data_IF_368456971432
#
_entry.id   IF_368456971432
#
_cell.length_a   1.000
_cell.length_b   1.000
_cell.length_c   1.000
_cell.angle_alpha   90.00
_cell.angle_beta   90.00
_cell.angle_gamma   90.00
#
_symmetry.space_group_name_H-M   'P 1'
#
loop_
_entity.id
_entity.type
_entity.pdbx_description
1 polymer ?
#
# COMPACT_ATOMS: atom_id res chain seq x y z
N UNK A 1 3.49 29.28 -19.57
CA UNK A 1 4.57 27.93 -19.62
C UNK A 1 3.50 26.71 -18.47
N UNK A 2 3.43 25.95 -18.90
CA UNK A 2 2.63 24.70 -18.19
C UNK A 2 3.88 23.75 -18.03
N UNK A 3 4.05 23.20 -16.76
CA UNK A 3 5.15 22.58 -16.24
C UNK A 3 4.88 21.34 -17.27
N UNK A 4 6.30 20.50 -17.99
CA UNK A 4 5.98 19.18 -18.46
C UNK A 4 5.79 18.26 -16.71
N UNK A 5 4.50 17.83 -16.92
CA UNK A 5 4.02 17.20 -15.60
C UNK A 5 5.09 15.96 -15.83
N UNK A 6 6.12 15.67 -15.55
CA UNK A 6 6.61 14.48 -15.64
C UNK A 6 5.77 13.48 -14.34
N UNK A 7 5.31 12.20 -15.26
CA UNK A 7 4.59 11.28 -14.42
C UNK A 7 5.56 10.77 -13.40
N UNK A 8 6.82 11.29 -13.66
CA UNK A 8 7.77 9.97 -12.45
C UNK A 8 7.62 11.08 -11.46
N UNK A 9 7.97 11.88 -11.12
CA UNK A 9 8.30 13.08 -10.30
C UNK A 9 7.03 13.45 -9.38
N UNK A 10 5.62 13.05 -10.25
CA UNK A 10 4.85 13.13 -9.57
C UNK A 10 4.39 12.25 -8.80
N UNK A 11 4.81 10.35 -9.16
CA UNK A 11 5.09 9.37 -8.51
C UNK A 11 6.35 9.34 -7.37
N UNK A 12 6.96 9.92 -7.41
CA UNK A 12 8.61 10.21 -6.60
C UNK A 12 7.52 10.97 -5.89
N UNK A 13 7.59 12.16 -5.72
CA UNK A 13 6.63 12.97 -4.48
C UNK A 13 6.12 12.30 -3.65
N UNK A 14 4.64 11.64 -4.49
CA UNK A 14 4.18 10.85 -3.60
C UNK A 14 4.82 9.62 -2.77
N UNK A 15 5.66 9.42 -3.33
CA UNK A 15 6.31 8.30 -2.54
C UNK A 15 7.25 8.48 -1.18
N UNK A 16 7.58 9.96 -1.15
CA UNK A 16 8.04 10.41 -0.50
C UNK A 16 7.34 11.25 0.64
N UNK A 17 6.28 11.30 0.37
CA UNK A 17 4.95 11.81 1.02
C UNK A 17 4.72 10.67 1.83
N UNK A 18 4.23 9.67 0.89
CA UNK A 18 3.93 8.48 2.05
C UNK A 18 4.77 7.68 2.98
N UNK A 19 5.77 7.90 2.81
CA UNK A 19 6.99 6.94 3.48
C UNK A 19 7.24 7.95 5.12
N UNK A 20 6.68 9.00 5.00
CA UNK A 20 6.68 9.54 6.08
C UNK A 20 5.13 9.75 6.45
N UNK A 21 3.99 9.59 5.50
CA UNK A 21 2.46 9.52 6.59
C UNK A 21 2.56 8.16 6.67
N UNK A 22 2.92 7.48 6.54
CA UNK A 22 2.94 5.94 7.21
C UNK A 22 2.64 6.36 8.70
N UNK A 23 4.05 6.51 9.64
CA UNK A 23 4.12 6.80 10.81
C UNK A 23 3.22 7.69 11.55
N UNK A 24 2.96 8.34 10.83
CA UNK A 24 1.82 9.18 11.64
C UNK A 24 0.56 8.32 11.82
N UNK A 25 0.09 7.64 10.32
CA UNK A 25 -1.00 7.03 10.22
C UNK A 25 -1.06 5.92 11.42
N UNK A 26 0.37 5.01 11.32
CA UNK A 26 0.33 4.13 12.01
C UNK A 26 0.26 5.02 13.62
N UNK A 27 0.76 5.94 13.90
CA UNK A 27 0.66 6.32 15.16
C UNK A 27 -1.10 6.65 15.97
N UNK A 28 -1.20 7.44 14.80
CA UNK A 28 -2.71 7.66 15.15
C UNK A 28 -4.09 6.51 14.80
N UNK A 29 -3.48 5.40 14.42
CA UNK A 29 -4.27 4.22 14.03
C UNK A 29 -4.04 3.22 15.86
N UNK A 30 -2.72 3.22 16.52
CA UNK A 30 -3.11 2.88 17.79
C UNK A 30 -3.75 3.55 18.95
N UNK A 31 -3.92 5.04 18.51
CA UNK A 31 -5.42 5.65 19.57
C UNK A 31 -6.67 5.68 19.21
N UNK A 32 -6.88 5.58 17.53
CA UNK A 32 -8.37 5.31 17.49
C UNK A 32 -8.03 4.64 15.83
N UNK A 33 -9.18 3.18 16.04
CA UNK A 33 -9.51 2.36 14.78
C UNK A 33 -9.96 3.55 13.60
N UNK A 34 -9.44 3.84 12.37
CA UNK A 34 -10.47 4.54 11.82
C UNK A 34 -10.45 4.29 10.22
N UNK A 35 -11.55 3.81 9.64
CA UNK A 35 -11.53 3.45 8.55
C UNK A 35 -10.75 4.20 7.54
N UNK A 36 -10.79 5.16 7.04
CA UNK A 36 -10.27 6.40 6.16
C UNK A 36 -8.48 6.36 6.49
N UNK A 37 -8.59 6.21 7.75
CA UNK A 37 -6.85 6.57 8.08
C UNK A 37 -5.79 4.92 7.72
N UNK A 38 -6.75 3.63 7.73
CA UNK A 38 -6.22 2.60 7.16
C UNK A 38 -6.36 2.77 5.58
N UNK A 39 -7.14 3.10 5.32
CA UNK A 39 -7.41 3.37 3.51
C UNK A 39 -6.27 3.92 2.88
N UNK A 40 -6.10 5.29 3.41
CA UNK A 40 -4.21 6.26 3.43
C UNK A 40 -3.45 5.01 3.55
N UNK A 41 -3.47 4.32 4.76
CA UNK A 41 -2.41 4.13 4.87
C UNK A 41 -2.04 2.21 3.66
N UNK A 42 -2.91 1.65 3.62
CA UNK A 42 -2.98 1.53 2.50
C UNK A 42 -2.43 1.62 1.31
N UNK A 43 -3.27 2.69 0.90
CA UNK A 43 -2.96 3.58 -0.46
C UNK A 43 -0.84 3.94 -0.06
N UNK A 44 -0.76 4.33 0.75
CA UNK A 44 0.80 4.51 1.00
C UNK A 44 1.44 3.74 1.00
N UNK A 45 1.23 1.83 1.12
CA UNK A 45 1.86 1.00 1.14
C UNK A 45 1.76 0.77 -0.25
N UNK A 46 0.60 0.52 -1.15
CA UNK A 46 0.61 0.73 -2.34
C UNK A 46 1.54 1.37 -3.11
N UNK A 47 1.67 2.55 -3.36
CA UNK A 47 2.28 3.81 -3.56
C UNK A 47 4.31 3.20 -3.63
N UNK A 48 4.35 2.78 -2.18
CA UNK A 48 5.67 2.22 -1.93
C UNK A 48 6.04 1.17 -2.36
N UNK A 49 4.94 -0.04 -2.49
CA UNK A 49 5.43 -1.22 -3.59
C UNK A 49 5.28 -2.61 -2.44
N UNK A 50 4.90 -2.07 -1.37
CA UNK A 50 4.68 -3.21 -0.11
C UNK A 50 2.94 -3.68 -0.66
N UNK A 51 3.05 -4.33 -1.34
CA UNK A 51 1.03 -4.41 -1.44
C UNK A 51 0.76 -5.70 -0.65
N UNK A 52 1.61 -6.37 0.07
CA UNK A 52 0.97 -7.32 1.64
C UNK A 52 0.49 -6.52 2.66
N UNK A 53 1.29 -5.56 3.18
CA UNK A 53 1.03 -4.15 3.83
C UNK A 53 -0.73 -3.42 3.48
N UNK A 54 -0.18 -3.10 1.56
CA UNK A 54 -1.68 -2.35 1.48
C UNK A 54 -3.28 -3.09 1.56
N UNK A 55 -2.62 -4.57 0.98
CA UNK A 55 -3.95 -5.92 0.92
C UNK A 55 -4.42 -5.38 2.66
N UNK A 56 -3.97 -6.24 3.72
CA UNK A 56 -3.81 -6.38 5.24
C UNK A 56 -4.56 -4.66 5.91
N UNK A 57 -4.22 -3.39 5.41
CA UNK A 57 -4.77 -2.27 5.75
C UNK A 57 -6.05 -2.22 5.39
N UNK A 58 -6.13 -2.09 3.79
CA UNK A 58 -7.86 -2.47 3.33
C UNK A 58 -8.92 -3.37 3.73
N UNK A 59 -8.61 -4.38 4.14
CA UNK A 59 -8.91 -5.19 5.02
C UNK A 59 -9.76 -5.10 6.38
N UNK A 60 -8.91 -3.96 7.06
CA UNK A 60 -8.89 -3.97 8.21
C UNK A 60 -9.94 -2.79 8.13
N UNK A 61 -9.65 -1.69 7.00
CA UNK A 61 -10.42 -0.76 7.11
C UNK A 61 -11.87 -0.98 6.51
N UNK A 62 -11.92 -1.99 5.60
CA UNK A 62 -13.27 -2.84 5.13
C UNK A 62 -13.94 -3.79 6.66
N UNK A 63 -13.99 -3.37 7.52
CA UNK A 63 -14.04 -4.19 8.88
C UNK A 63 -14.52 -3.42 9.59
N UNK A 64 -14.32 -2.05 9.56
CA UNK A 64 -14.96 -0.48 9.92
C UNK A 64 -15.73 -0.17 8.88
N UNK A 65 -15.41 0.11 7.81
CA UNK A 65 -16.46 0.45 7.02
C UNK A 65 -16.93 -0.48 5.45
N UNK A 66 -18.04 -0.51 4.77
CA UNK A 66 -18.32 -1.40 3.94
C UNK A 66 -18.10 0.09 2.67
N UNK A 67 -16.88 0.55 2.52
CA UNK A 67 -16.99 1.50 1.53
C UNK A 67 -16.16 1.22 0.55
N UNK A 68 -16.97 1.29 -1.05
CA UNK A 68 -16.90 1.04 -2.09
C UNK A 68 -15.39 1.70 -2.41
N UNK A 69 -15.21 2.65 -2.33
CA UNK A 69 -13.44 3.43 -2.34
C UNK A 69 -12.53 2.79 -1.89
N UNK A 70 -12.79 1.46 -0.54
CA UNK A 70 -12.08 0.82 0.11
C UNK A 70 -11.28 -0.72 -1.04
N UNK A 71 -12.91 -1.15 -1.24
CA UNK A 71 -12.96 -2.21 -2.08
C UNK A 71 -12.34 -2.15 -3.35
N UNK A 72 -12.42 -1.23 -4.01
CA UNK A 72 -11.76 -0.40 -5.21
C UNK A 72 -10.21 -0.84 -4.84
N UNK A 73 -9.86 0.06 -3.84
CA UNK A 73 -8.42 0.13 -3.71
C UNK A 73 -7.68 -1.07 -3.66
N UNK A 74 -8.64 -2.29 -2.78
CA UNK A 74 -8.11 -3.18 -2.67
C UNK A 74 -7.91 -3.98 -4.41
N UNK A 75 -8.83 -3.97 -5.00
CA UNK A 75 -8.92 -4.78 -6.17
C UNK A 75 -7.47 -3.81 -7.26
N UNK A 76 -7.60 -2.60 -6.70
CA UNK A 76 -5.96 -2.48 -7.46
C UNK A 76 -4.78 -2.89 -6.74
N UNK A 77 -5.24 -2.96 -5.66
CA UNK A 77 -3.41 -3.81 -5.29
C UNK A 77 -3.45 -5.18 -5.66
N UNK A 78 -4.34 -5.92 -5.67
CA UNK A 78 -4.45 -7.17 -5.92
C UNK A 78 -4.21 -7.10 -7.77
N UNK A 79 -4.65 -6.03 -8.87
CA UNK A 79 -4.33 -6.28 -9.79
C UNK A 79 -2.85 -5.41 -10.11
N UNK A 80 -1.92 -5.00 -9.32
CA UNK A 80 -0.65 -4.71 -9.15
C UNK A 80 -0.02 -5.80 -9.02
N UNK A 81 -0.23 -6.32 -7.73
CA UNK A 81 0.35 -7.59 -7.11
C UNK A 81 0.55 -8.88 -8.47
N UNK A 82 -0.35 -9.21 -9.13
CA UNK A 82 -1.10 -9.98 -10.37
C UNK A 82 0.49 -9.83 -11.57
N UNK A 83 0.47 -7.83 -11.35
CA UNK A 83 1.14 -7.96 -12.46
C UNK A 83 2.69 -7.94 -12.22
N UNK A 84 3.18 -7.55 -11.00
CA UNK A 84 4.36 -7.96 -10.63
C UNK A 84 4.75 -9.14 -9.78
N UNK A 85 4.01 -10.45 -9.70
CA UNK A 85 3.92 -11.85 -9.70
C UNK A 85 4.97 -12.04 -10.75
N UNK A 86 4.39 -11.61 -12.03
CA UNK A 86 5.10 -11.94 -13.22
C UNK A 86 6.57 -11.78 -13.33
N UNK A 87 7.10 -10.89 -12.23
CA UNK A 87 8.83 -10.54 -12.08
C UNK A 87 9.55 -11.28 -11.34
N UNK A 88 9.00 -11.86 -10.28
CA UNK A 88 9.55 -12.32 -9.17
C UNK A 88 9.07 -12.90 -8.46
N UNK A 89 9.29 -14.47 -8.69
CA UNK A 89 8.91 -15.98 -8.17
C UNK A 89 10.97 -16.11 -7.65
N UNK A 90 11.54 -14.98 -8.22
CA UNK A 90 13.03 -15.43 -7.96
C UNK A 90 13.91 -14.74 -7.53
N UNK A 91 14.04 -14.56 -6.30
CA UNK A 91 15.11 -14.40 -5.74
C UNK A 91 14.60 -15.09 -3.95
N UNK A 92 15.25 -16.01 -3.98
CA UNK A 92 15.70 -16.67 -2.53
C UNK A 92 16.02 -16.23 -1.11
N UNK A 93 15.22 -16.31 -0.17
CA UNK A 93 15.85 -17.10 0.68
C UNK A 93 15.61 -18.15 1.64
N UNK A 94 16.04 -19.05 1.41
CA UNK A 94 16.00 -20.44 1.64
C UNK A 94 17.34 -20.36 2.61
N UNK A 95 17.63 -20.53 4.06
CA UNK A 95 17.65 -21.74 3.92
C UNK A 95 16.74 -22.20 5.34
N UNK A 96 16.48 -23.49 5.87
CA UNK A 96 16.95 -25.18 6.15
C UNK A 96 16.64 -25.17 7.32
N UNK A 97 15.42 -25.97 7.27
CA UNK A 97 15.42 -27.12 8.19
C UNK A 97 15.46 -28.35 7.72
N UNK A 98 16.56 -28.87 7.87
CA UNK A 98 17.13 -30.42 7.25
C UNK A 98 17.26 -31.05 8.93
N UNK A 99 17.22 -32.44 9.05
CA UNK A 99 17.40 -32.50 10.41
C UNK A 99 16.39 -32.47 11.67
#
# INVERSE_FOLDING_TARGET
MHPIRNPGARKEIKRQDCSKAVGHLENGLRLASDSSALNDLGNCYRLLGDFERAEASFKRAMELSDSVYIALNLAETYTAQAVQGSRIRSCAHHPAKAR
#
